data_IF_726302209563
#
_entry.id   IF_726302209563
#
_cell.length_a   1.000
_cell.length_b   1.000
_cell.length_c   1.000
_cell.angle_alpha   90.00
_cell.angle_beta   90.00
_cell.angle_gamma   90.00
#
_symmetry.space_group_name_H-M   'P 1'
#
loop_
_entity.id
_entity.type
_entity.pdbx_description
1 polymer ?
#
# COMPACT_ATOMS: atom_id res chain seq x y z
N UNK A 1 -53.01 -46.66 -57.39
CA UNK A 1 -51.37 -46.95 -56.78
C UNK A 1 -50.33 -46.19 -57.18
N UNK A 2 -51.09 -45.07 -57.66
CA UNK A 2 -49.20 -43.82 -58.29
C UNK A 2 -48.79 -42.84 -57.05
N UNK A 3 -50.10 -42.37 -56.07
CA UNK A 3 -50.20 -41.03 -55.11
C UNK A 3 -49.13 -41.42 -54.27
N UNK A 4 -48.46 -42.95 -53.80
CA UNK A 4 -47.94 -43.46 -52.62
C UNK A 4 -46.71 -43.12 -52.65
N UNK A 5 -45.81 -42.64 -53.98
CA UNK A 5 -44.81 -42.95 -54.41
C UNK A 5 -44.30 -41.40 -54.15
N UNK A 6 -44.70 -40.65 -54.36
CA UNK A 6 -44.34 -38.90 -53.87
C UNK A 6 -44.18 -38.99 -52.60
N UNK A 7 -45.05 -39.28 -51.47
CA UNK A 7 -44.93 -39.09 -50.41
C UNK A 7 -43.90 -39.60 -49.59
N UNK A 8 -43.54 -40.99 -50.17
CA UNK A 8 -42.83 -42.04 -49.33
C UNK A 8 -41.22 -40.82 -49.74
N UNK A 9 -41.16 -40.77 -50.96
CA UNK A 9 -39.82 -39.89 -51.29
C UNK A 9 -39.98 -38.56 -50.61
N UNK A 10 -40.38 -37.82 -50.52
CA UNK A 10 -40.92 -36.80 -49.68
C UNK A 10 -40.34 -36.75 -48.37
N UNK A 11 -41.00 -38.27 -47.07
CA UNK A 11 -40.41 -38.76 -46.46
C UNK A 11 -39.36 -38.71 -46.06
N UNK A 12 -38.56 -39.68 -46.79
CA UNK A 12 -37.19 -39.71 -47.16
C UNK A 12 -36.57 -38.66 -46.88
N UNK A 13 -36.90 -38.11 -47.70
CA UNK A 13 -36.37 -36.16 -47.96
C UNK A 13 -36.01 -35.28 -46.60
N UNK A 14 -37.41 -36.02 -46.30
CA UNK A 14 -37.35 -34.98 -44.77
C UNK A 14 -36.62 -35.95 -43.74
N UNK A 15 -36.37 -37.08 -43.55
CA UNK A 15 -35.93 -37.79 -42.58
C UNK A 15 -34.19 -37.66 -42.50
N UNK A 16 -33.96 -37.70 -44.09
CA UNK A 16 -31.92 -37.55 -44.49
C UNK A 16 -32.46 -36.31 -44.04
N UNK A 17 -33.16 -34.79 -44.06
CA UNK A 17 -32.61 -33.84 -43.91
C UNK A 17 -32.78 -32.90 -42.16
N UNK A 18 -33.97 -34.10 -41.28
CA UNK A 18 -33.41 -33.87 -39.99
C UNK A 18 -32.68 -34.60 -39.43
N UNK A 19 -32.28 -35.80 -39.88
CA UNK A 19 -30.75 -36.48 -39.72
C UNK A 19 -29.69 -35.72 -39.60
N UNK A 20 -29.46 -35.03 -40.86
CA UNK A 20 -28.27 -34.32 -41.10
C UNK A 20 -28.20 -33.01 -40.23
N UNK A 21 -29.42 -32.14 -40.14
CA UNK A 21 -29.40 -31.25 -38.65
C UNK A 21 -29.19 -31.88 -37.42
N UNK A 22 -29.63 -32.58 -36.88
CA UNK A 22 -29.31 -33.15 -35.83
C UNK A 22 -27.95 -33.55 -35.74
N UNK A 23 -27.07 -34.62 -36.09
CA UNK A 23 -25.80 -34.55 -36.29
C UNK A 23 -24.78 -32.98 -36.57
N UNK A 24 -25.69 -32.16 -37.33
CA UNK A 24 -24.55 -30.65 -37.24
C UNK A 24 -24.36 -30.08 -35.86
N UNK A 25 -25.81 -30.18 -35.16
CA UNK A 25 -26.23 -30.14 -33.81
C UNK A 25 -25.11 -30.62 -32.96
N UNK A 26 -25.18 -31.75 -32.55
CA UNK A 26 -24.65 -32.44 -31.95
C UNK A 26 -23.00 -32.50 -32.64
N UNK A 27 -22.65 -31.61 -33.72
CA UNK A 27 -21.27 -31.35 -33.78
C UNK A 27 -20.89 -30.51 -33.20
N UNK A 28 -21.73 -29.54 -33.44
CA UNK A 28 -21.48 -27.80 -33.25
C UNK A 28 -21.08 -27.80 -31.62
N UNK A 29 -22.15 -28.47 -30.88
CA UNK A 29 -22.22 -28.69 -29.39
C UNK A 29 -21.28 -29.20 -28.71
N UNK A 30 -20.36 -30.74 -29.49
CA UNK A 30 -19.26 -31.02 -29.28
C UNK A 30 -18.23 -30.15 -29.26
N UNK A 31 -17.72 -29.07 -30.25
CA UNK A 31 -16.94 -28.14 -30.45
C UNK A 31 -17.03 -27.13 -29.44
N UNK A 32 -18.31 -26.64 -28.74
CA UNK A 32 -18.22 -25.73 -27.89
C UNK A 32 -17.96 -26.15 -26.70
N UNK A 33 -18.15 -27.60 -26.16
CA UNK A 33 -17.80 -28.63 -24.93
C UNK A 33 -15.76 -28.25 -24.81
N UNK A 34 -15.74 -28.59 -25.88
CA UNK A 34 -14.07 -28.75 -26.22
C UNK A 34 -13.33 -27.22 -25.86
N UNK A 35 -13.85 -26.16 -26.48
CA UNK A 35 -13.59 -24.71 -26.36
C UNK A 35 -13.93 -24.24 -24.82
N UNK A 36 -14.87 -24.25 -24.37
CA UNK A 36 -15.41 -23.83 -22.92
C UNK A 36 -14.49 -25.07 -22.05
N UNK A 37 -13.96 -26.49 -22.21
CA UNK A 37 -13.33 -27.03 -21.29
C UNK A 37 -11.74 -26.61 -21.41
N UNK A 38 -11.01 -26.18 -22.26
CA UNK A 38 -9.74 -25.36 -22.63
C UNK A 38 -10.03 -24.49 -22.18
N UNK A 39 -10.92 -23.45 -22.02
CA UNK A 39 -10.86 -22.20 -21.45
C UNK A 39 -10.98 -22.19 -19.63
N UNK A 40 -12.10 -23.42 -19.39
CA UNK A 40 -11.74 -23.70 -18.04
C UNK A 40 -10.49 -24.43 -17.41
N UNK A 41 -10.14 -25.07 -17.93
CA UNK A 41 -8.43 -25.75 -17.79
C UNK A 41 -7.31 -24.54 -17.59
N UNK A 42 -7.63 -23.62 -18.52
CA UNK A 42 -6.69 -22.18 -18.73
C UNK A 42 -6.72 -21.72 -17.37
N UNK A 43 -8.40 -21.08 -17.38
CA UNK A 43 -8.73 -20.28 -16.08
C UNK A 43 -8.07 -21.21 -14.95
N UNK A 44 -8.71 -22.12 -14.30
CA UNK A 44 -8.14 -23.08 -13.26
C UNK A 44 -6.50 -23.27 -12.86
N UNK A 45 -5.28 -22.89 -13.85
CA UNK A 45 -4.32 -23.03 -13.83
C UNK A 45 -3.90 -21.75 -13.80
N UNK A 46 -4.32 -20.59 -14.42
CA UNK A 46 -3.95 -19.69 -13.90
C UNK A 46 -4.58 -19.36 -12.30
N UNK A 47 -5.78 -19.83 -12.20
CA UNK A 47 -6.20 -19.61 -10.36
C UNK A 47 -4.88 -20.42 -10.10
N UNK A 48 -4.88 -21.83 -10.22
CA UNK A 48 -3.46 -22.12 -8.78
C UNK A 48 -2.39 -21.68 -8.63
N UNK A 49 -1.59 -20.86 -9.92
CA UNK A 49 -0.75 -20.07 -10.46
C UNK A 49 -0.73 -18.64 -9.45
N UNK A 50 -2.34 -18.29 -9.29
CA UNK A 50 -2.22 -16.78 -8.54
C UNK A 50 -2.23 -17.25 -7.18
N UNK A 51 -3.11 -18.34 -6.74
CA UNK A 51 -3.29 -18.47 -5.73
C UNK A 51 -1.79 -18.74 -4.75
N UNK A 52 -1.26 -19.81 -5.55
CA UNK A 52 0.30 -19.68 -5.06
C UNK A 52 1.41 -18.59 -5.11
N UNK A 53 1.00 -17.43 -5.54
CA UNK A 53 2.07 -16.83 -5.51
C UNK A 53 1.52 -15.64 -4.69
N UNK A 54 0.17 -15.43 -4.29
CA UNK A 54 -0.38 -14.68 -3.30
C UNK A 54 0.07 -14.96 -1.99
N UNK A 55 0.28 -16.30 -2.17
CA UNK A 55 0.44 -17.82 -0.85
C UNK A 55 1.97 -17.24 -0.56
N UNK A 56 2.86 -17.35 -1.40
CA UNK A 56 4.38 -16.87 -1.24
C UNK A 56 4.63 -15.86 -1.34
N UNK A 57 4.06 -14.85 -1.61
CA UNK A 57 4.21 -13.10 -1.38
C UNK A 57 3.74 -12.96 0.16
N UNK A 58 2.64 -13.42 0.58
CA UNK A 58 2.39 -13.34 2.00
C UNK A 58 3.15 -13.88 2.70
N UNK A 59 3.83 -15.04 2.85
CA UNK A 59 4.82 -15.61 4.02
C UNK A 59 5.95 -14.77 3.73
N UNK A 60 6.25 -14.52 2.38
CA UNK A 60 7.41 -13.38 2.45
C UNK A 60 7.30 -12.00 3.03
N UNK A 61 6.22 -11.69 3.27
CA UNK A 61 5.79 -10.14 4.03
C UNK A 61 5.42 -10.46 5.74
N UNK A 62 5.18 -11.59 5.90
CA UNK A 62 5.18 -11.74 7.31
C UNK A 62 6.16 -12.63 7.67
N UNK A 63 7.26 -13.20 7.03
CA UNK A 63 8.40 -13.31 7.20
C UNK A 63 9.11 -11.63 7.45
N UNK A 64 8.88 -10.95 6.89
CA UNK A 64 9.77 -9.42 7.06
C UNK A 64 8.85 -8.45 8.10
N UNK A 65 8.16 -8.57 8.22
CA UNK A 65 7.04 -7.56 9.38
C UNK A 65 8.07 -8.89 10.61
N UNK A 66 8.20 -10.21 10.72
CA UNK A 66 8.44 -10.79 12.07
C UNK A 66 10.04 -9.91 12.04
N UNK A 67 10.79 -10.25 10.85
CA UNK A 67 12.17 -9.61 10.87
C UNK A 67 12.38 -8.16 11.71
N UNK A 68 11.17 -7.56 10.77
CA UNK A 68 11.50 -6.32 11.66
C UNK A 68 10.73 -5.77 13.16
N UNK A 69 9.34 -6.74 13.53
CA UNK A 69 9.40 -6.48 14.82
C UNK A 69 10.01 -6.56 15.55
N UNK A 70 11.29 -7.86 15.16
CA UNK A 70 12.28 -8.11 16.03
C UNK A 70 13.46 -7.74 16.33
N UNK A 71 13.58 -6.92 15.05
CA UNK A 71 14.74 -5.63 15.44
C UNK A 71 14.31 -4.27 15.67
N UNK A 72 12.55 -4.35 16.11
CA UNK A 72 12.37 -2.94 16.70
C UNK A 72 13.22 -3.19 17.74
N UNK A 73 14.59 -2.05 17.79
CA UNK A 73 14.86 -1.81 18.88
C UNK A 73 13.49 -0.48 19.26
N UNK A 74 13.24 -0.90 20.41
CA UNK A 74 12.50 0.74 21.18
C UNK A 74 13.74 1.25 20.95
N UNK A 75 12.97 2.91 20.26
CA UNK A 75 14.55 3.88 20.16
C UNK A 75 13.98 4.51 21.19
N UNK A 76 14.14 3.93 22.43
CA UNK A 76 13.63 4.89 23.32
C UNK A 76 13.92 6.41 22.84
N UNK A 77 13.15 7.37 23.19
CA UNK A 77 12.25 8.61 22.81
C UNK A 77 13.89 9.11 23.81
N UNK A 78 14.55 9.30 22.77
CA UNK A 78 15.98 10.11 24.10
C UNK A 78 14.86 11.45 24.17
N UNK A 79 14.86 11.47 25.54
CA UNK A 79 14.09 12.56 26.10
C UNK A 79 15.47 13.86 25.81
N UNK A 80 14.88 15.20 25.01
CA UNK A 80 15.60 15.81 24.81
C UNK A 80 14.91 17.26 25.91
N UNK A 81 15.82 16.33 27.25
CA UNK A 81 15.60 17.55 28.47
C UNK A 81 16.26 18.80 27.81
N UNK A 82 15.45 19.97 27.86
CA UNK A 82 15.81 21.23 27.36
C UNK A 82 17.09 21.45 28.53
N UNK A 83 18.46 21.82 28.18
CA UNK A 83 19.29 21.86 29.36
C UNK A 83 18.89 23.13 29.66
N UNK A 84 18.28 23.64 30.98
CA UNK A 84 18.09 24.72 31.84
C UNK A 84 19.70 25.32 31.52
N UNK A 85 20.38 26.37 31.61
CA UNK A 85 21.05 27.01 32.15
C UNK A 85 21.49 27.34 33.22
N UNK A 86 22.69 26.39 33.53
CA UNK A 86 23.04 27.08 34.61
C UNK A 86 23.16 28.18 35.20
N UNK A 87 22.96 28.68 36.54
CA UNK A 87 23.49 29.61 37.40
C UNK A 87 24.45 29.44 38.32
N UNK A 88 25.52 29.10 38.20
CA UNK A 88 26.60 29.08 39.52
C UNK A 88 26.43 29.52 40.39
N UNK A 89 26.60 28.87 41.84
CA UNK A 89 26.71 29.55 43.17
C UNK A 89 28.03 29.96 43.57
N UNK A 90 27.95 30.57 44.80
CA UNK A 90 29.34 31.00 45.48
C UNK A 90 29.96 30.01 46.69
N UNK A 91 29.26 28.96 46.14
CA UNK A 91 29.62 27.11 47.22
C UNK A 91 30.79 26.99 47.15
N UNK A 92 31.67 27.44 45.89
CA UNK A 92 32.92 26.76 45.68
C UNK A 92 34.02 27.64 45.07
N UNK A 93 33.31 29.33 44.93
CA UNK A 93 34.19 30.63 44.57
C UNK A 93 33.86 31.61 44.96
N UNK A 94 34.54 32.40 45.44
CA UNK A 94 34.44 33.66 45.49
C UNK A 94 33.25 34.01 45.29
N UNK A 95 32.04 35.15 45.95
CA UNK A 95 30.56 35.70 45.57
C UNK A 95 31.09 36.85 44.09
N UNK A 96 32.11 37.63 44.24
CA UNK A 96 32.29 38.48 43.47
C UNK A 96 33.00 37.73 42.00
N UNK A 97 33.59 36.49 41.95
CA UNK A 97 34.19 35.76 41.11
C UNK A 97 33.29 35.16 40.37
N UNK A 98 31.76 34.71 41.24
CA UNK A 98 30.90 34.15 40.30
C UNK A 98 30.01 34.95 39.55
N UNK A 99 29.76 36.25 40.27
CA UNK A 99 29.16 37.59 39.81
C UNK A 99 29.50 37.59 38.35
N UNK A 100 30.76 37.81 38.57
CA UNK A 100 31.61 38.43 36.85
C UNK A 100 31.42 37.13 36.03
N UNK A 101 31.51 35.79 36.55
CA UNK A 101 31.50 34.73 35.66
C UNK A 101 30.25 34.49 35.07
N UNK A 102 29.37 34.69 35.93
CA UNK A 102 27.78 34.77 35.38
C UNK A 102 27.78 35.72 34.21
N UNK A 103 27.55 37.16 34.59
CA UNK A 103 27.95 37.97 34.07
C UNK A 103 28.28 37.86 32.30
N UNK A 104 29.70 37.42 32.41
CA UNK A 104 30.20 37.05 31.35
C UNK A 104 29.65 35.73 30.73
N UNK A 105 29.69 34.73 30.80
CA UNK A 105 28.71 33.66 30.84
C UNK A 105 27.35 34.30 29.85
N UNK A 106 26.43 34.92 30.29
CA UNK A 106 25.27 35.37 29.82
C UNK A 106 25.79 36.46 28.58
N UNK A 107 26.32 37.21 28.45
CA UNK A 107 27.04 38.19 27.31
C UNK A 107 27.67 37.29 26.12
N UNK A 108 28.16 35.94 26.34
CA UNK A 108 28.49 35.43 25.58
C UNK A 108 27.76 34.53 25.12
N UNK A 109 26.93 34.00 25.68
CA UNK A 109 25.37 33.34 25.47
C UNK A 109 24.63 34.38 24.40
N UNK A 110 24.46 35.61 24.36
CA UNK A 110 23.79 36.67 24.12
C UNK A 110 24.17 36.82 22.33
N UNK A 111 25.49 36.99 22.64
CA UNK A 111 26.54 36.60 21.03
C UNK A 111 26.53 35.38 20.42
N UNK A 112 26.10 34.80 20.71
CA UNK A 112 26.38 33.09 20.20
C UNK A 112 25.28 32.75 19.84
N UNK A 113 23.55 33.21 20.65
CA UNK A 113 22.47 32.50 20.07
C UNK A 113 21.81 33.45 19.19
N UNK A 114 22.13 34.58 18.53
CA UNK A 114 22.08 35.19 17.67
C UNK A 114 20.33 36.08 18.21
N UNK A 115 20.36 36.17 18.98
CA UNK A 115 19.29 36.77 19.77
C UNK A 115 19.29 38.44 19.76
N UNK A 116 18.06 38.79 18.73
CA UNK A 116 17.74 40.34 18.07
C UNK A 116 17.16 41.50 19.29
N UNK A 117 18.52 42.16 20.04
CA UNK A 117 18.78 43.45 21.38
C UNK A 117 17.45 44.65 20.73
N UNK A 118 16.78 44.42 19.61
CA UNK A 118 15.68 45.59 19.17
C UNK A 118 14.78 45.80 19.41
N UNK A 119 13.86 46.61 19.94
CA UNK A 119 12.07 46.74 19.90
C UNK A 119 11.93 46.68 18.26
N UNK A 120 10.68 45.71 17.78
CA UNK A 120 10.16 45.26 16.69
C UNK A 120 9.65 46.79 16.86
N UNK A 121 10.01 47.51 14.70
CA UNK A 121 9.34 48.44 14.43
C UNK A 121 7.66 48.83 14.90
N UNK A 122 7.05 48.77 15.44
CA UNK A 122 5.75 48.81 15.81
C UNK A 122 4.47 49.58 14.88
N UNK A 123 4.57 49.21 13.33
CA UNK A 123 3.78 49.01 12.42
C UNK A 123 2.95 47.86 11.62
N UNK A 124 2.23 47.10 12.95
CA UNK A 124 1.52 46.12 12.36
C UNK A 124 -0.23 46.60 12.32
N UNK A 125 -0.38 46.36 10.97
CA UNK A 125 -1.81 46.63 10.59
C UNK A 125 -2.88 46.08 11.83
N UNK A 126 -3.73 47.00 11.82
CA UNK A 126 -4.92 46.59 12.87
C UNK A 126 -5.84 45.88 12.14
N UNK A 127 -6.34 44.82 12.67
CA UNK A 127 -7.30 43.63 11.70
C UNK A 127 -8.55 44.22 12.09
N UNK A 128 -9.14 44.63 10.57
CA UNK A 128 -10.39 45.03 9.97
C UNK A 128 -11.41 44.27 10.76
N UNK A 129 -12.16 44.37 11.53
CA UNK A 129 -13.28 43.23 11.91
C UNK A 129 -14.68 44.17 11.23
#
# INVERSE_FOLDING_TARGET
>A
MTQAKPFIMLAMLAALFCAGWFTAGLYSDSQQLVIERAAAAGAEQSRRYTENMAGESARLLENKLAELSANETHTERVIRTEVVKPVFSSVCATAEYVRLFNAATDSAERTLSGQFVGPMPGNTAAPQR
#
